data_IF_028136968071
#
_entry.id   IF_028136968071
#
_cell.length_a   1.000
_cell.length_b   1.000
_cell.length_c   1.000
_cell.angle_alpha   90.00
_cell.angle_beta   90.00
_cell.angle_gamma   90.00
#
_symmetry.space_group_name_H-M   'P 1'
#
loop_
_entity.id
_entity.type
_entity.pdbx_description
1 polymer ?
#
# COMPACT_ATOMS: atom_id res chain seq x y z
N UNK A 1 -24.41 8.82 9.04
CA UNK A 1 -24.29 10.03 8.79
C UNK A 1 -23.32 10.82 9.34
N UNK A 2 -22.19 10.91 8.98
CA UNK A 2 -21.65 11.60 7.35
C UNK A 2 -19.87 10.67 7.33
N UNK A 3 -19.85 10.14 6.44
CA UNK A 3 -19.08 9.32 6.09
C UNK A 3 -19.24 9.39 3.96
N UNK A 4 -19.17 10.71 3.25
CA UNK A 4 -19.17 10.54 2.09
C UNK A 4 -19.39 12.04 1.56
N UNK A 5 -17.76 12.31 1.33
CA UNK A 5 -17.63 13.27 0.43
C UNK A 5 -16.01 13.65 0.63
N UNK A 6 -15.68 12.95 -0.06
CA UNK A 6 -13.89 13.52 -1.04
C UNK A 6 -13.64 12.69 -1.07
N UNK A 7 -13.77 12.03 -2.59
CA UNK A 7 -12.74 11.36 -3.90
C UNK A 7 -13.51 11.08 -4.75
N UNK A 8 -13.82 12.07 -5.94
CA UNK A 8 -13.38 11.53 -7.52
C UNK A 8 -13.76 12.71 -8.45
N UNK A 9 -12.37 13.61 -8.03
CA UNK A 9 -12.20 14.23 -9.65
C UNK A 9 -10.66 14.13 -9.91
N UNK A 10 -10.69 13.45 -10.69
CA UNK A 10 -9.54 13.03 -12.04
C UNK A 10 -10.23 12.26 -13.14
N UNK A 11 -10.86 12.94 -13.89
CA UNK A 11 -10.14 13.01 -15.89
C UNK A 11 -9.95 11.69 -16.38
N UNK A 12 -11.67 11.61 -17.16
CA UNK A 12 -11.24 10.88 -18.28
C UNK A 12 -11.08 11.92 -19.75
N UNK A 13 -10.09 11.63 -19.88
CA UNK A 13 -10.34 12.63 -21.11
C UNK A 13 -9.47 11.46 -22.62
N UNK A 14 -10.29 10.81 -23.33
CA UNK A 14 -9.37 10.20 -24.09
C UNK A 14 -9.75 10.78 -25.37
N UNK A 15 -8.67 11.16 -26.07
CA UNK A 15 -8.74 11.25 -27.93
C UNK A 15 -6.91 10.98 -28.01
N UNK A 16 -7.33 10.15 -29.24
CA UNK A 16 -6.36 9.39 -30.32
C UNK A 16 -5.10 10.26 -30.61
N UNK A 17 -4.29 8.93 -30.63
CA UNK A 17 -3.27 9.03 -32.09
C UNK A 17 -2.65 8.11 -32.09
N UNK A 18 -2.85 7.28 -33.09
CA UNK A 18 -1.70 6.24 -33.86
C UNK A 18 0.14 5.77 -33.09
N UNK A 19 0.35 4.98 -33.73
CA UNK A 19 1.61 4.72 -34.42
C UNK A 19 2.15 3.27 -34.34
N UNK A 20 2.25 2.68 -35.10
CA UNK A 20 3.36 1.58 -35.08
C UNK A 20 3.86 0.50 -34.53
N UNK A 21 3.03 -1.15 -35.14
CA UNK A 21 3.71 -1.73 -34.91
C UNK A 21 4.50 -2.92 -36.07
N UNK A 22 5.49 -3.33 -36.09
CA UNK A 22 6.20 -3.69 -37.03
C UNK A 22 5.54 -5.40 -37.82
N UNK A 23 5.33 -5.24 -39.35
CA UNK A 23 5.04 -6.50 -40.24
C UNK A 23 6.31 -7.37 -39.89
N UNK A 24 6.44 -8.53 -40.44
CA UNK A 24 7.04 -9.35 -40.56
C UNK A 24 6.26 -10.32 -41.44
N UNK A 25 6.22 -10.82 -43.01
CA UNK A 25 5.09 -11.23 -43.81
C UNK A 25 5.53 -13.18 -44.01
N UNK A 26 4.68 -13.55 -44.55
CA UNK A 26 4.54 -15.07 -45.09
C UNK A 26 3.39 -15.59 -45.46
N UNK A 27 3.34 -15.47 -46.73
CA UNK A 27 2.45 -16.15 -47.96
C UNK A 27 2.01 -17.52 -47.61
N UNK A 28 0.24 -17.86 -48.01
CA UNK A 28 -0.65 -18.80 -48.14
C UNK A 28 -0.50 -19.74 -48.97
N UNK A 29 0.21 -20.92 -49.08
CA UNK A 29 -0.01 -21.95 -50.26
C UNK A 29 -1.47 -22.81 -49.43
N UNK A 30 -1.99 -22.87 -50.69
CA UNK A 30 -3.47 -23.56 -50.38
C UNK A 30 -3.34 -24.97 -51.07
N UNK A 31 -3.60 -26.02 -49.95
CA UNK A 31 -3.56 -27.68 -50.33
C UNK A 31 -4.95 -27.90 -50.06
N UNK A 32 -5.32 -29.00 -51.55
CA UNK A 32 -6.58 -29.20 -52.06
C UNK A 32 -7.19 -30.50 -51.18
N UNK A 33 -8.57 -30.32 -50.54
CA UNK A 33 -9.59 -31.80 -50.00
C UNK A 33 -8.78 -32.75 -51.07
N UNK A 34 -8.40 -33.71 -50.42
CA UNK A 34 -8.82 -35.35 -50.72
C UNK A 34 -9.75 -35.96 -50.63
N UNK A 35 -11.56 -36.83 -50.88
CA UNK A 35 -11.98 -37.00 -50.47
C UNK A 35 -11.32 -38.16 -50.49
N UNK A 36 -11.06 -39.52 -49.17
CA UNK A 36 -10.31 -40.57 -49.31
C UNK A 36 -11.65 -40.99 -48.20
N UNK A 37 -12.71 -41.90 -49.29
CA UNK A 37 -13.76 -42.61 -48.25
C UNK A 37 -13.13 -43.77 -47.39
N UNK A 38 -12.99 -43.46 -46.25
CA UNK A 38 -12.20 -44.47 -45.03
C UNK A 38 -13.77 -45.19 -44.80
N UNK A 39 -14.04 -46.83 -44.80
CA UNK A 39 -14.75 -47.09 -44.40
C UNK A 39 -15.33 -46.88 -42.92
N UNK A 40 -16.04 -46.30 -42.65
CA UNK A 40 -16.76 -46.23 -40.91
C UNK A 40 -16.90 -47.18 -40.44
N UNK A 41 -15.88 -47.63 -39.88
CA UNK A 41 -16.10 -49.08 -38.87
C UNK A 41 -16.98 -48.31 -37.96
N UNK A 42 -18.22 -48.84 -37.80
CA UNK A 42 -19.21 -48.35 -36.55
C UNK A 42 -18.00 -49.50 -35.28
N UNK A 43 -17.60 -48.35 -34.54
CA UNK A 43 -17.17 -48.58 -33.44
C UNK A 43 -18.40 -48.66 -32.27
N UNK A 44 -18.89 -50.22 -32.63
CA UNK A 44 -19.44 -50.30 -31.37
C UNK A 44 -19.50 -49.93 -29.84
N UNK A 45 -20.42 -48.94 -29.59
CA UNK A 45 -20.27 -48.42 -28.03
C UNK A 45 -20.00 -49.09 -27.13
N UNK A 46 -18.83 -48.90 -26.83
CA UNK A 46 -18.48 -49.85 -25.31
C UNK A 46 -19.24 -49.50 -24.46
N UNK A 47 -20.36 -50.60 -24.04
CA UNK A 47 -20.90 -49.95 -22.64
C UNK A 47 -19.94 -49.70 -21.63
N UNK A 48 -19.56 -48.64 -21.27
CA UNK A 48 -18.80 -48.46 -19.76
C UNK A 48 -19.45 -48.48 -18.59
N UNK A 49 -18.92 -49.76 -17.96
CA UNK A 49 -19.75 -50.50 -16.58
C UNK A 49 -19.22 -49.08 -16.00
N UNK A 50 -20.35 -48.64 -14.98
CA UNK A 50 -20.19 -47.59 -14.42
C UNK A 50 -20.91 -47.81 -13.06
N UNK A 51 -20.27 -47.94 -12.18
CA UNK A 51 -20.59 -48.27 -10.68
C UNK A 51 -21.08 -46.93 -10.08
N UNK A 52 -22.33 -46.97 -10.19
CA UNK A 52 -23.20 -45.80 -9.39
C UNK A 52 -22.97 -45.15 -8.45
N UNK A 53 -22.15 -46.09 -7.85
CA UNK A 53 -22.51 -45.94 -5.72
C UNK A 53 -20.82 -45.63 -5.63
N UNK A 54 -20.64 -44.73 -4.27
CA UNK A 54 -19.08 -44.26 -3.83
C UNK A 54 -18.79 -45.74 -2.51
N UNK A 55 -20.20 -46.62 -2.68
CA UNK A 55 -19.18 -48.02 -1.67
C UNK A 55 -19.18 -48.98 -2.73
N UNK A 56 -18.65 -48.61 -4.20
CA UNK A 56 -18.46 -49.22 -5.30
C UNK A 56 -17.03 -48.90 -6.13
N UNK A 57 -16.47 -49.95 -6.52
CA UNK A 57 -14.96 -49.24 -7.53
C UNK A 57 -14.97 -49.95 -8.75
N UNK A 58 -14.10 -49.81 -10.07
CA UNK A 58 -14.25 -50.59 -10.66
C UNK A 58 -12.83 -51.02 -10.93
N UNK A 59 -13.19 -53.01 -10.88
CA UNK A 59 -11.92 -53.67 -10.57
C UNK A 59 -12.05 -54.53 -12.06
N UNK A 60 -10.51 -54.37 -12.39
CA UNK A 60 -9.94 -55.02 -13.83
C UNK A 60 -9.33 -56.72 -13.55
N UNK A 61 -10.40 -57.24 -13.65
CA UNK A 61 -10.40 -58.68 -13.55
C UNK A 61 -9.70 -59.41 -14.50
N UNK A 62 -9.44 -60.67 -14.63
CA UNK A 62 -8.82 -61.63 -15.93
C UNK A 62 -10.02 -62.16 -16.74
N UNK A 63 -11.59 -61.44 -16.43
CA UNK A 63 -12.62 -62.36 -17.55
C UNK A 63 -13.41 -60.73 -17.67
N UNK A 64 -12.46 -59.44 -17.22
CA UNK A 64 -13.00 -58.12 -17.62
C UNK A 64 -13.41 -57.09 -16.51
N UNK A 65 -13.51 -56.08 -16.64
CA UNK A 65 -13.95 -55.05 -15.59
C UNK A 65 -14.93 -55.57 -14.85
N UNK A 66 -14.84 -55.41 -13.83
CA UNK A 66 -16.56 -55.70 -12.90
C UNK A 66 -16.34 -54.86 -12.06
N UNK A 67 -17.67 -54.34 -11.34
CA UNK A 67 -17.94 -53.45 -9.54
C UNK A 67 -17.72 -54.23 -8.60
N UNK A 68 -16.35 -54.02 -7.84
CA UNK A 68 -16.63 -54.59 -6.45
C UNK A 68 -17.21 -53.86 -5.34
N UNK A 69 -17.83 -54.13 -4.27
CA UNK A 69 -17.65 -53.61 -2.96
C UNK A 69 -16.55 -52.90 -2.37
N UNK A 70 -16.61 -51.46 -2.02
CA UNK A 70 -15.06 -51.08 -1.33
C UNK A 70 -15.59 -51.57 0.47
N UNK A 71 -14.12 -51.47 0.81
CA UNK A 71 -14.31 -51.43 2.52
C UNK A 71 -15.32 -50.42 3.17
N UNK A 72 -15.73 -50.71 4.00
CA UNK A 72 -16.26 -49.78 5.13
C UNK A 72 -15.47 -48.72 6.01
N UNK A 73 -15.96 -47.70 6.32
CA UNK A 73 -14.80 -47.01 7.32
C UNK A 73 -14.71 -47.69 8.47
N UNK A 74 -13.24 -47.40 9.11
CA UNK A 74 -12.72 -48.85 9.78
C UNK A 74 -11.51 -49.61 9.43
N UNK A 75 -12.01 -49.89 7.99
CA UNK A 75 -11.60 -51.18 7.36
C UNK A 75 -10.59 -50.43 5.74
N UNK A 76 -9.64 -51.41 5.61
CA UNK A 76 -9.12 -51.15 4.35
C UNK A 76 -9.06 -52.68 3.80
N UNK A 77 -8.92 -52.46 2.21
CA UNK A 77 -8.88 -53.22 1.07
C UNK A 77 -7.59 -54.61 1.77
N UNK A 78 -8.04 -56.24 2.55
CA UNK A 78 -7.03 -56.99 2.31
C UNK A 78 -5.79 -57.36 1.27
N UNK A 79 -6.71 -57.29 -0.09
CA UNK A 79 -6.23 -57.72 -1.57
C UNK A 79 -7.37 -56.76 -2.08
N UNK A 80 -6.96 -56.11 -3.29
CA UNK A 80 -7.60 -55.28 -3.94
C UNK A 80 -8.69 -56.13 -5.02
N UNK A 81 -9.62 -56.26 -4.97
CA UNK A 81 -10.30 -56.42 -6.00
C UNK A 81 -11.69 -57.55 -5.23
N UNK A 82 -12.24 -58.30 -6.21
CA UNK A 82 -13.56 -59.42 -5.76
C UNK A 82 -13.85 -60.39 -7.02
N UNK A 83 -14.46 -61.05 -6.98
CA UNK A 83 -14.41 -62.21 -7.74
C UNK A 83 -16.40 -62.23 -8.27
N UNK A 84 -16.47 -63.06 -9.46
CA UNK A 84 -17.69 -63.01 -10.36
C UNK A 84 -18.50 -63.64 -8.83
N UNK A 85 -18.33 -64.15 -8.41
CA UNK A 85 -19.67 -64.68 -7.37
C UNK A 85 -19.54 -64.15 -6.02
N UNK A 86 -18.47 -63.56 -5.62
CA UNK A 86 -18.76 -62.48 -4.34
C UNK A 86 -17.82 -61.30 -4.86
N UNK A 87 -19.11 -60.30 -4.92
CA UNK A 87 -18.62 -58.87 -5.51
C UNK A 87 -17.89 -58.05 -4.07
N UNK A 88 -17.61 -58.79 -2.99
CA UNK A 88 -17.27 -58.37 -1.79
C UNK A 88 -15.54 -57.89 -2.15
N UNK A 89 -14.87 -57.06 -1.40
CA UNK A 89 -13.57 -56.46 -1.42
C UNK A 89 -13.22 -57.61 0.05
N UNK A 90 -12.34 -58.36 0.47
CA UNK A 90 -11.86 -58.75 1.42
C UNK A 90 -11.04 -57.32 2.32
N UNK A 91 -12.07 -57.53 3.40
CA UNK A 91 -11.34 -56.42 4.14
C UNK A 91 -10.75 -56.79 5.53
N UNK A 92 -9.36 -56.01 5.92
CA UNK A 92 -8.78 -56.29 7.42
C UNK A 92 -9.45 -54.35 7.92
N UNK A 93 -9.18 -54.57 9.45
CA UNK A 93 -9.79 -53.39 9.76
C UNK A 93 -8.15 -52.48 10.36
N UNK A 94 -8.32 -51.27 10.58
CA UNK A 94 -7.72 -50.54 11.68
C UNK A 94 -7.30 -50.76 13.03
N UNK A 95 -6.48 -49.90 13.35
CA UNK A 95 -5.78 -50.17 14.60
C UNK A 95 -5.69 -49.05 15.46
N UNK A 96 -6.83 -49.75 16.05
CA UNK A 96 -7.25 -48.29 17.51
C UNK A 96 -6.10 -47.32 17.90
N UNK A 97 -6.25 -46.30 17.62
CA UNK A 97 -5.22 -45.27 18.39
C UNK A 97 -3.95 -45.17 17.26
N UNK A 98 -3.73 -46.11 15.90
CA UNK A 98 -2.30 -45.75 15.32
C UNK A 98 -2.58 -45.37 13.99
N UNK A 99 -3.96 -45.68 13.19
CA UNK A 99 -4.59 -45.62 11.77
C UNK A 99 -5.95 -45.67 11.69
N UNK A 100 -6.33 -45.02 11.13
CA UNK A 100 -7.86 -45.02 10.66
C UNK A 100 -8.18 -44.86 9.08
N UNK A 101 -9.64 -45.26 8.92
CA UNK A 101 -10.20 -44.89 7.57
C UNK A 101 -11.69 -44.57 7.53
N UNK A 102 -11.76 -43.28 7.17
CA UNK A 102 -13.24 -42.53 6.94
C UNK A 102 -13.69 -42.43 6.09
N UNK A 103 -13.67 -43.35 5.49
CA UNK A 103 -15.14 -43.66 4.10
C UNK A 103 -14.47 -44.68 3.56
N UNK A 104 -15.45 -45.06 2.43
CA UNK A 104 -15.61 -46.43 1.92
C UNK A 104 -14.30 -46.35 0.82
N UNK A 105 -13.57 -47.68 1.19
CA UNK A 105 -12.22 -47.44 0.03
C UNK A 105 -12.11 -48.65 -0.29
N UNK A 106 -10.91 -48.67 -1.35
CA UNK A 106 -10.36 -49.76 -1.98
C UNK A 106 -8.50 -49.56 -1.23
N UNK A 107 -8.29 -48.85 -0.63
CA UNK A 107 -7.02 -48.74 -0.16
C UNK A 107 -6.30 -49.95 0.40
N UNK A 108 -5.37 -50.46 0.59
CA UNK A 108 -4.59 -51.49 0.98
C UNK A 108 -4.16 -50.93 2.73
N UNK A 109 -3.77 -50.02 2.93
CA UNK A 109 -3.59 -49.12 4.08
C UNK A 109 -4.27 -48.40 4.54
N UNK A 110 -4.16 -48.23 6.11
CA UNK A 110 -4.95 -47.33 6.64
C UNK A 110 -4.15 -46.05 6.53
N UNK A 111 -4.94 -44.76 7.01
CA UNK A 111 -4.41 -43.42 6.93
C UNK A 111 -3.93 -43.32 8.56
N UNK A 112 -2.18 -43.15 8.69
CA UNK A 112 -2.18 -42.91 9.93
C UNK A 112 -2.70 -41.84 10.74
N UNK A 113 -3.13 -41.93 11.88
CA UNK A 113 -3.49 -40.65 12.88
C UNK A 113 -2.69 -39.58 12.91
N UNK A 114 -3.04 -38.43 12.74
CA UNK A 114 -2.41 -37.13 12.97
C UNK A 114 -1.69 -37.20 14.72
N UNK A 115 -0.81 -36.42 14.48
CA UNK A 115 -0.66 -35.64 15.96
C UNK A 115 -0.93 -34.27 16.19
N UNK A 116 -1.24 -33.94 17.45
CA UNK A 116 -1.81 -31.97 17.69
C UNK A 116 -0.14 -31.78 18.32
N UNK A 117 0.29 -30.78 17.47
CA UNK A 117 1.60 -30.15 17.53
C UNK A 117 1.33 -29.20 19.21
N UNK A 118 1.91 -29.79 19.73
CA UNK A 118 1.71 -28.85 21.38
C UNK A 118 2.61 -27.40 20.75
N UNK A 119 4.25 -27.86 20.40
CA UNK A 119 4.89 -26.64 20.65
C UNK A 119 4.09 -25.77 19.61
N UNK A 120 3.16 -25.76 18.59
CA UNK A 120 2.60 -24.97 17.95
C UNK A 120 1.09 -24.62 18.90
N UNK A 121 0.91 -24.84 20.09
CA UNK A 121 -0.12 -24.50 20.91
C UNK A 121 -1.64 -25.50 20.44
N UNK A 122 -1.32 -26.54 20.26
CA UNK A 122 -2.99 -27.61 19.89
C UNK A 122 -2.67 -28.55 21.04
N UNK A 123 -3.90 -28.60 21.61
CA UNK A 123 -4.22 -30.13 22.47
C UNK A 123 -5.09 -31.26 21.84
N UNK A 124 -5.36 -31.98 22.03
CA UNK A 124 -6.22 -33.12 21.80
C UNK A 124 -7.48 -32.71 22.13
N UNK A 125 -8.42 -33.02 21.30
CA UNK A 125 -9.85 -32.58 21.44
C UNK A 125 -10.57 -34.11 21.56
N UNK A 126 -10.49 -35.01 20.28
CA UNK A 126 -10.90 -35.93 20.36
C UNK A 126 -9.86 -37.27 19.93
N UNK A 127 -9.63 -37.97 20.39
CA UNK A 127 -8.51 -39.09 20.05
C UNK A 127 -8.86 -39.90 18.87
N UNK A 128 -7.90 -40.41 18.15
CA UNK A 128 -8.02 -41.10 17.05
C UNK A 128 -8.80 -42.60 17.09
N UNK A 129 -9.74 -42.60 16.48
CA UNK A 129 -10.36 -43.90 16.37
C UNK A 129 -10.20 -44.65 15.27
N UNK A 130 -10.37 -46.01 14.66
CA UNK A 130 -10.31 -46.49 13.17
C UNK A 130 -10.44 -45.88 12.38
N UNK A 131 -11.85 -45.11 12.95
CA UNK A 131 -13.03 -44.45 11.79
C UNK A 131 -12.75 -43.17 11.94
N UNK A 132 -12.37 -42.55 12.38
CA UNK A 132 -11.65 -40.55 12.43
C UNK A 132 -10.41 -40.69 12.82
N UNK A 133 -9.34 -39.51 12.23
CA UNK A 133 -8.38 -38.83 12.59
C UNK A 133 -8.53 -38.70 13.98
N UNK A 134 -7.34 -38.30 14.64
CA UNK A 134 -7.22 -37.45 15.37
C UNK A 134 -8.09 -35.79 15.77
N UNK A 135 -9.06 -35.30 16.38
CA UNK A 135 -9.14 -33.77 16.22
C UNK A 135 -8.44 -32.73 17.07
N UNK A 136 -7.94 -31.92 16.72
CA UNK A 136 -6.82 -31.06 17.45
C UNK A 136 -7.57 -29.90 17.76
N UNK A 137 -7.49 -28.91 19.12
CA UNK A 137 -8.06 -27.77 18.96
C UNK A 137 -6.72 -26.68 19.77
N UNK A 138 -7.00 -25.50 19.91
CA UNK A 138 -5.89 -24.65 19.94
C UNK A 138 -6.37 -24.86 22.14
N UNK A 139 -5.14 -24.86 22.57
CA UNK A 139 -4.66 -25.02 24.08
C UNK A 139 -5.64 -23.77 24.81
N UNK A 140 -6.26 -23.95 25.85
CA UNK A 140 -6.97 -22.64 26.69
C UNK A 140 -5.92 -21.03 26.39
N UNK A 141 -6.75 -20.24 26.34
CA UNK A 141 -5.87 -18.59 26.14
C UNK A 141 -5.52 -18.52 24.90
N UNK A 142 -5.50 -19.43 24.07
CA UNK A 142 -5.14 -19.61 22.56
C UNK A 142 -6.23 -19.38 21.38
N UNK A 143 -5.93 -19.10 20.00
CA UNK A 143 -7.15 -18.82 19.50
C UNK A 143 -6.31 -18.66 18.06
N UNK A 144 -6.79 -19.00 16.93
CA UNK A 144 -6.59 -19.46 15.52
C UNK A 144 -7.86 -18.79 14.32
N UNK A 145 -7.53 -17.57 13.83
CA UNK A 145 -8.81 -17.37 13.05
C UNK A 145 -8.03 -17.48 11.55
N UNK A 146 -7.43 -18.40 11.03
CA UNK A 146 -7.97 -19.44 10.06
C UNK A 146 -8.16 -20.70 9.32
N UNK A 147 -8.72 -21.23 9.34
CA UNK A 147 -9.04 -22.47 9.22
C UNK A 147 -8.15 -23.15 8.05
N UNK A 148 -7.83 -24.13 7.17
CA UNK A 148 -7.98 -25.52 8.62
C UNK A 148 -6.45 -24.87 9.86
N UNK A 149 -6.56 -24.96 11.24
CA UNK A 149 -5.47 -24.64 12.25
C UNK A 149 -4.45 -24.78 12.21
N UNK A 150 -3.11 -24.35 12.02
CA UNK A 150 -1.64 -25.64 11.96
C UNK A 150 -0.95 -24.71 12.94
N UNK A 151 -2.09 -23.69 13.38
CA UNK A 151 -0.62 -22.90 14.72
C UNK A 151 -2.11 -21.85 15.45
N UNK A 152 -1.92 -22.01 16.52
CA UNK A 152 -2.22 -20.97 17.60
C UNK A 152 -1.72 -20.33 18.27
N UNK A 153 -2.65 -18.93 18.16
CA UNK A 153 -1.64 -17.73 18.78
C UNK A 153 -1.84 -17.61 20.47
N UNK A 154 -1.54 -17.30 21.17
CA UNK A 154 -1.51 -16.29 22.73
C UNK A 154 -2.84 -15.78 22.47
N UNK A 155 -3.47 -15.51 23.31
CA UNK A 155 -4.72 -14.44 23.34
C UNK A 155 -4.05 -13.30 23.96
N UNK A 156 -4.73 -12.31 23.75
CA UNK A 156 -4.33 -11.13 24.11
C UNK A 156 -4.88 -10.89 25.34
N UNK A 157 -3.72 -9.86 26.84
CA UNK A 157 -4.34 -9.86 27.48
C UNK A 157 -4.33 -8.14 27.97
N UNK A 158 -5.80 -7.95 28.21
CA UNK A 158 -5.86 -6.36 28.15
C UNK A 158 -5.62 -5.53 29.36
N UNK A 159 -4.67 -4.76 29.08
CA UNK A 159 -3.67 -3.60 29.82
C UNK A 159 -4.82 -3.20 30.95
N UNK A 160 -5.96 -2.90 30.58
CA UNK A 160 -6.83 -2.05 31.72
C UNK A 160 -7.66 -3.39 32.46
N UNK A 161 -7.71 -4.33 32.35
CA UNK A 161 -7.94 -5.41 32.61
C UNK A 161 -9.86 -5.52 31.90
N UNK A 162 -9.97 -4.97 31.44
CA UNK A 162 -11.58 -4.60 30.80
C UNK A 162 -11.54 -5.37 29.42
N UNK A 163 -12.10 -6.57 29.63
CA UNK A 163 -12.56 -7.22 28.08
C UNK A 163 -14.02 -7.13 27.59
N UNK A 164 -14.12 -6.68 26.50
CA UNK A 164 -15.08 -6.32 25.62
C UNK A 164 -16.08 -8.44 25.58
N UNK A 165 -14.83 -9.01 24.53
CA UNK A 165 -15.59 -9.98 24.46
C UNK A 165 -14.11 -11.62 24.98
N UNK A 166 -14.02 -12.24 25.35
CA UNK A 166 -13.05 -13.26 25.93
C UNK A 166 -12.81 -13.87 24.69
N UNK A 167 -11.17 -14.46 24.96
CA UNK A 167 -10.61 -15.50 23.96
C UNK A 167 -12.12 -16.50 23.69
N UNK A 168 -11.86 -17.00 22.53
CA UNK A 168 -12.25 -17.96 22.07
C UNK A 168 -11.50 -18.88 20.87
N UNK A 169 -11.68 -20.11 20.96
CA UNK A 169 -10.52 -20.94 19.46
C UNK A 169 -10.33 -20.44 18.31
N UNK A 170 -11.32 -19.14 17.87
CA UNK A 170 -11.26 -18.52 16.67
C UNK A 170 -10.96 -17.59 16.73
N UNK A 171 -11.30 -16.81 17.70
CA UNK A 171 -11.02 -15.37 17.92
C UNK A 171 -10.48 -14.94 19.20
N UNK A 172 -9.41 -13.91 18.86
CA UNK A 172 -9.03 -13.24 19.67
C UNK A 172 -9.28 -12.63 20.63
N UNK A 173 -8.97 -12.01 21.85
CA UNK A 173 -9.55 -11.21 23.28
C UNK A 173 -9.97 -10.12 22.26
N UNK A 174 -11.15 -9.22 22.87
CA UNK A 174 -11.38 -8.28 22.19
C UNK A 174 -11.24 -7.17 23.40
N UNK A 175 -10.50 -6.36 23.89
CA UNK A 175 -10.52 -5.11 24.55
C UNK A 175 -11.10 -4.07 24.53
N UNK A 176 -11.46 -3.26 25.72
CA UNK A 176 -11.97 -1.92 25.68
C UNK A 176 -10.92 -1.24 25.40
N UNK A 177 -11.27 -0.67 24.13
CA UNK A 177 -10.59 0.76 24.11
C UNK A 177 -10.56 1.76 24.94
N UNK A 178 -9.35 2.34 25.59
CA UNK A 178 -9.71 3.60 26.65
C UNK A 178 -10.01 4.81 25.79
N UNK A 179 -11.01 5.17 26.59
CA UNK A 179 -11.28 6.62 24.85
C UNK A 179 -10.24 7.75 24.95
N UNK A 180 -9.10 7.28 23.83
CA UNK A 180 -8.47 8.14 23.38
C UNK A 180 -9.19 9.06 22.56
N UNK A 181 -9.98 8.75 21.99
CA UNK A 181 -10.65 9.88 21.66
C UNK A 181 -11.35 10.82 21.83
N UNK A 182 -11.93 10.73 23.45
CA UNK A 182 -12.34 12.04 24.30
C UNK A 182 -11.53 13.56 24.37
N UNK A 183 -9.95 12.87 24.63
CA UNK A 183 -9.00 14.15 24.60
C UNK A 183 -8.63 14.74 23.15
N UNK A 184 -8.52 14.09 21.96
CA UNK A 184 -8.82 14.75 20.72
C UNK A 184 -10.20 15.66 20.46
N UNK A 185 -11.07 15.32 20.92
CA UNK A 185 -12.13 16.15 20.77
C UNK A 185 -12.13 17.49 21.48
N UNK A 186 -11.66 17.50 22.75
CA UNK A 186 -11.67 18.41 23.79
C UNK A 186 -10.64 19.76 22.67
N UNK A 187 -9.88 18.91 22.44
CA UNK A 187 -8.75 19.73 21.58
C UNK A 187 -9.08 20.58 21.04
N UNK A 188 -10.02 20.05 19.94
CA UNK A 188 -10.32 20.40 18.36
C UNK A 188 -11.52 21.38 18.98
N UNK A 189 -12.38 21.20 19.93
CA UNK A 189 -13.14 22.27 20.26
C UNK A 189 -12.60 23.52 20.82
N UNK A 190 -11.40 23.61 21.64
CA UNK A 190 -10.72 24.48 21.73
C UNK A 190 -9.60 25.09 21.05
N UNK A 191 -9.35 25.01 19.98
CA UNK A 191 -8.72 25.07 19.17
C UNK A 191 -9.77 26.51 18.03
N UNK A 192 -10.63 25.24 18.20
CA UNK A 192 -12.27 26.75 17.00
C UNK A 192 -12.51 27.26 18.06
N UNK A 193 -12.89 27.40 18.72
CA UNK A 193 -12.98 28.72 20.25
C UNK A 193 -12.03 29.90 19.71
N UNK A 194 -10.60 29.55 20.18
CA UNK A 194 -9.35 30.47 19.90
C UNK A 194 -9.01 31.15 18.51
N UNK A 195 -9.84 30.40 17.47
CA UNK A 195 -10.07 30.89 15.85
C UNK A 195 -10.95 31.64 16.05
N UNK A 196 -11.68 31.74 16.31
CA UNK A 196 -13.17 32.52 16.56
C UNK A 196 -13.39 33.64 17.31
N UNK A 197 -12.22 33.73 18.35
CA UNK A 197 -11.66 34.66 18.97
C UNK A 197 -10.64 35.45 18.20
N UNK A 198 -9.98 35.27 17.40
CA UNK A 198 -9.04 35.80 16.89
C UNK A 198 -9.96 36.37 15.76
N UNK A 199 -11.03 35.70 14.82
CA UNK A 199 -11.02 36.16 13.75
C UNK A 199 -12.35 37.53 14.69
N UNK A 200 -13.07 37.59 15.91
CA UNK A 200 -14.00 38.32 16.02
C UNK A 200 -12.66 39.41 16.51
N UNK A 201 -11.79 39.40 16.76
CA UNK A 201 -10.98 40.27 17.20
C UNK A 201 -10.44 41.09 16.14
N UNK A 202 -10.07 40.27 14.83
CA UNK A 202 -9.54 41.08 13.67
C UNK A 202 -10.91 41.87 13.29
N UNK A 203 -11.80 41.23 13.28
CA UNK A 203 -12.95 42.10 12.37
C UNK A 203 -13.14 43.31 13.81
N UNK A 204 -12.99 43.31 14.85
CA UNK A 204 -13.67 44.19 16.06
C UNK A 204 -11.92 45.31 15.12
N UNK A 205 -10.78 45.33 15.65
CA UNK A 205 -9.59 45.96 15.12
C UNK A 205 -10.01 46.35 13.73
N UNK A 206 -10.37 45.49 12.96
CA UNK A 206 -10.73 46.13 11.40
C UNK A 206 -11.83 47.18 11.30
N UNK A 207 -13.00 47.08 12.29
CA UNK A 207 -13.98 47.94 12.17
C UNK A 207 -13.40 49.43 12.91
N UNK A 208 -12.57 48.91 14.10
CA UNK A 208 -12.12 50.43 14.69
C UNK A 208 -11.25 51.15 13.70
N UNK A 209 -10.30 50.23 12.78
CA UNK A 209 -9.53 51.21 11.92
C UNK A 209 -10.07 51.69 10.81
N UNK A 210 -11.43 51.17 10.52
CA UNK A 210 -12.20 51.61 9.30
C UNK A 210 -12.81 53.20 9.80
N UNK A 211 -13.04 53.25 10.89
CA UNK A 211 -13.23 54.42 11.81
C UNK A 211 -12.44 55.32 12.01
N UNK A 212 -11.41 55.38 11.74
CA UNK A 212 -9.84 56.27 11.40
C UNK A 212 -10.20 56.91 10.32
N UNK A 213 -10.42 55.90 9.17
CA UNK A 213 -10.50 56.45 7.90
C UNK A 213 -11.54 57.03 7.50
N UNK A 214 -12.31 57.71 8.26
CA UNK A 214 -13.94 58.28 7.84
C UNK A 214 -13.50 59.95 7.93
N UNK A 215 -12.88 60.31 9.15
CA UNK A 215 -12.87 61.62 9.60
C UNK A 215 -11.56 62.20 9.10
N UNK A 216 -10.64 61.86 8.14
CA UNK A 216 -9.60 63.02 7.57
C UNK A 216 -9.43 62.49 5.95
N UNK A 217 -10.25 63.68 6.08
CA UNK A 217 -10.18 63.78 4.15
C UNK A 217 -10.83 65.26 4.41
N UNK A 218 -9.69 66.21 5.39
CA UNK A 218 -9.54 67.54 4.82
C UNK A 218 -8.23 67.83 5.76
N UNK A 219 -7.23 68.49 4.41
CA UNK A 219 -6.05 69.03 4.53
C UNK A 219 -5.03 68.33 4.04
N UNK A 220 -4.45 68.99 3.35
CA UNK A 220 -2.73 69.17 3.02
C UNK A 220 -1.83 68.17 3.38
N UNK A 221 -1.01 67.23 2.62
CA UNK A 221 0.28 66.49 2.71
C UNK A 221 1.72 67.20 3.83
N UNK A 222 2.63 66.27 4.58
CA UNK A 222 3.28 65.56 3.75
C UNK A 222 4.24 64.56 5.02
N UNK A 223 4.13 63.54 4.63
CA UNK A 223 5.30 63.12 4.79
C UNK A 223 4.82 61.37 6.03
N UNK A 224 4.99 59.89 5.42
CA UNK A 224 5.39 58.74 5.70
C UNK A 224 4.81 57.83 4.36
N UNK A 225 5.17 57.64 3.18
CA UNK A 225 5.01 56.38 2.59
C UNK A 225 5.76 55.49 3.40
N UNK A 226 4.96 53.92 3.47
CA UNK A 226 6.16 52.89 3.40
C UNK A 226 6.23 52.75 1.91
N UNK A 227 7.15 53.02 1.29
CA UNK A 227 7.54 52.71 -0.03
C UNK A 227 7.49 51.64 -0.26
N UNK A 228 6.04 51.07 -1.17
CA UNK A 228 6.30 49.39 -1.56
C UNK A 228 7.65 49.55 -2.50
N UNK A 229 8.60 49.07 -1.63
CA UNK A 229 9.75 48.87 -2.84
C UNK A 229 9.70 47.97 -4.36
N UNK A 230 9.48 49.08 -5.30
CA UNK A 230 9.19 48.44 -7.16
C UNK A 230 10.62 48.26 -6.88
N UNK A 231 11.23 47.08 -7.26
CA UNK A 231 12.53 46.31 -7.55
C UNK A 231 12.49 46.18 -9.35
N UNK A 232 12.88 46.78 -9.97
CA UNK A 232 12.91 46.57 -11.28
C UNK A 232 13.51 45.02 -11.72
N UNK A 233 13.50 44.72 -12.90
CA UNK A 233 13.18 43.09 -13.88
C UNK A 233 14.69 43.55 -14.18
N UNK A 234 16.05 43.33 -13.10
CA UNK A 234 16.70 43.13 -14.03
C UNK A 234 17.28 41.48 -14.03
N UNK A 235 18.44 41.24 -15.08
CA UNK A 235 18.94 40.21 -15.15
C UNK A 235 20.33 39.81 -14.12
N UNK A 236 20.11 39.21 -13.28
CA UNK A 236 20.86 38.87 -12.57
C UNK A 236 21.72 37.81 -12.62
N UNK A 237 21.62 37.03 -14.05
CA UNK A 237 22.85 36.07 -14.55
C UNK A 237 24.29 36.76 -14.21
N UNK A 238 24.75 37.95 -14.65
CA UNK A 238 26.05 38.51 -14.58
C UNK A 238 26.63 38.80 -13.42
N UNK A 239 25.48 38.68 -12.16
CA UNK A 239 26.05 39.21 -10.73
C UNK A 239 25.38 37.91 -9.58
N UNK A 240 25.61 36.64 -10.25
CA UNK A 240 24.96 35.49 -9.04
C UNK A 240 26.67 34.87 -8.51
N UNK A 241 27.80 35.51 -9.02
CA UNK A 241 29.13 35.29 -8.81
C UNK A 241 29.42 36.14 -7.42
N UNK A 242 28.95 37.26 -8.01
CA UNK A 242 29.12 38.65 -6.77
C UNK A 242 27.84 38.29 -5.53
N UNK A 243 26.75 37.53 -5.84
CA UNK A 243 26.00 37.49 -4.59
C UNK A 243 26.62 35.92 -4.09
N UNK A 244 26.65 34.85 -4.66
CA UNK A 244 27.40 33.83 -3.72
C UNK A 244 28.53 34.29 -3.12
N UNK A 245 29.88 35.37 -3.52
CA UNK A 245 30.32 35.65 -2.21
C UNK A 245 29.99 36.40 -1.01
N UNK A 246 28.99 36.85 -1.23
CA UNK A 246 28.13 37.88 -0.09
C UNK A 246 27.77 37.06 1.09
N UNK A 247 26.96 35.79 0.64
CA UNK A 247 26.45 34.72 1.22
C UNK A 247 27.67 33.71 1.61
N UNK A 248 27.16 33.05 2.45
CA UNK A 248 28.22 31.31 3.09
C UNK A 248 27.02 30.60 2.35
N UNK A 249 27.79 29.32 2.51
CA UNK A 249 27.34 28.37 2.13
C UNK A 249 25.83 27.75 2.45
N UNK A 250 26.12 27.79 3.89
CA UNK A 250 24.59 27.62 4.49
C UNK A 250 23.38 28.46 4.50
N UNK A 251 24.04 29.83 4.45
CA UNK A 251 22.64 30.74 4.19
C UNK A 251 22.18 30.46 2.64
N UNK A 252 23.26 30.46 1.76
CA UNK A 252 22.85 30.15 0.33
C UNK A 252 21.76 28.77 -0.02
N UNK A 253 22.47 27.41 1.11
CA UNK A 253 21.33 26.20 0.84
C UNK A 253 20.09 26.83 1.55
N UNK A 254 20.10 27.47 2.68
CA UNK A 254 18.28 27.53 4.01
C UNK A 254 17.80 28.70 2.52
N UNK A 255 18.15 29.35 1.78
CA UNK A 255 18.27 30.62 0.71
C UNK A 255 17.22 29.55 -0.56
N UNK A 256 18.13 28.80 -0.85
CA UNK A 256 17.55 27.83 -1.90
C UNK A 256 16.46 26.95 -1.95
N UNK A 257 16.53 26.76 -0.63
CA UNK A 257 15.58 25.47 0.07
C UNK A 257 13.89 26.87 0.30
N UNK A 258 14.17 27.64 0.67
CA UNK A 258 13.13 28.38 1.22
C UNK A 258 11.96 28.88 -0.52
N UNK A 259 13.02 28.91 -1.20
CA UNK A 259 12.45 29.28 -2.34
C UNK A 259 11.89 28.00 -3.44
N UNK A 260 11.95 26.66 -2.38
CA UNK A 260 11.82 25.49 -3.14
C UNK A 260 12.15 24.94 -4.37
N UNK A 261 13.67 25.24 -4.23
CA UNK A 261 14.25 24.17 -5.12
C UNK A 261 14.00 22.87 -4.63
N UNK A 262 13.95 21.76 -5.36
CA UNK A 262 13.99 20.39 -5.02
C UNK A 262 15.54 19.76 -4.25
N UNK A 263 14.79 19.21 -3.26
CA UNK A 263 16.11 18.59 -2.41
C UNK A 263 17.17 17.52 -2.82
N UNK A 264 16.47 17.29 -4.21
CA UNK A 264 17.35 16.02 -4.88
C UNK A 264 18.08 17.06 -6.34
N UNK A 265 17.98 18.04 -6.56
CA UNK A 265 18.58 19.12 -7.54
C UNK A 265 19.74 19.83 -6.30
N UNK A 266 19.60 19.90 -4.87
CA UNK A 266 20.47 20.54 -4.13
C UNK A 266 21.64 19.47 -4.04
N UNK A 267 21.44 17.92 -3.39
CA UNK A 267 22.07 17.34 -3.69
C UNK A 267 22.68 16.70 -4.38
N UNK A 268 22.10 16.54 -5.88
CA UNK A 268 23.31 16.65 -7.18
C UNK A 268 24.21 17.58 -6.91
N UNK A 269 23.56 18.84 -6.97
CA UNK A 269 24.97 19.96 -6.80
C UNK A 269 26.22 19.98 -5.87
N UNK A 270 25.82 19.50 -4.71
CA UNK A 270 26.73 19.16 -3.38
C UNK A 270 27.76 18.08 -4.11
N UNK A 271 27.15 16.94 -4.25
CA UNK A 271 27.55 15.40 -4.63
C UNK A 271 29.32 16.45 -5.77
N UNK A 272 28.62 16.79 -6.88
CA UNK A 272 29.82 17.19 -7.88
C UNK A 272 30.11 18.40 -7.56
N UNK A 273 30.12 19.24 -6.63
CA UNK A 273 31.37 20.18 -6.32
C UNK A 273 31.57 19.79 -4.44
N UNK A 274 31.86 18.90 -4.17
CA UNK A 274 32.39 18.30 -2.63
C UNK A 274 33.79 19.57 -2.27
N UNK A 275 34.49 20.09 -3.13
CA UNK A 275 35.97 20.39 -2.84
C UNK A 275 35.91 22.10 -3.16
N UNK A 276 34.81 22.40 -3.52
CA UNK A 276 34.58 24.00 -3.66
C UNK A 276 33.68 24.55 -3.22
N UNK A 277 33.25 25.12 -2.15
CA UNK A 277 32.73 25.71 -1.99
C UNK A 277 32.06 27.04 -2.77
N UNK A 278 32.94 27.69 -3.33
CA UNK A 278 32.72 28.83 -4.30
C UNK A 278 31.79 28.73 -5.19
N UNK A 279 32.41 27.23 -5.64
CA UNK A 279 31.75 26.82 -7.24
C UNK A 279 30.29 26.09 -6.49
N UNK A 280 29.80 25.54 -5.55
CA UNK A 280 28.55 24.69 -5.16
C UNK A 280 27.63 26.21 -5.05
N UNK A 281 28.28 27.24 -4.29
CA UNK A 281 27.74 28.38 -3.63
C UNK A 281 26.55 29.03 -5.45
N UNK A 282 27.23 29.00 -6.15
CA UNK A 282 27.37 29.71 -7.54
C UNK A 282 25.96 29.02 -8.38
N UNK A 283 26.08 27.70 -8.52
CA UNK A 283 25.70 26.35 -9.17
C UNK A 283 24.41 26.60 -8.06
N UNK A 284 24.17 26.46 -6.86
CA UNK A 284 22.74 26.58 -6.37
C UNK A 284 22.07 27.81 -6.38
N UNK A 285 22.37 29.32 -6.77
CA UNK A 285 21.74 30.27 -7.31
C UNK A 285 21.31 30.29 -8.40
N UNK A 286 22.48 29.49 -9.78
CA UNK A 286 21.97 29.07 -10.76
C UNK A 286 20.75 28.67 -10.70
N UNK A 287 20.80 27.43 -10.36
CA UNK A 287 19.86 26.81 -10.51
C UNK A 287 18.19 27.12 -9.76
N UNK A 288 18.62 28.09 -8.78
CA UNK A 288 16.99 28.40 -8.04
C UNK A 288 17.21 29.94 -9.39
N UNK A 289 17.79 30.56 -10.13
CA UNK A 289 17.42 30.84 -10.63
C UNK A 289 16.52 30.93 -12.39
N UNK A 290 17.38 29.58 -12.37
CA UNK A 290 16.41 28.95 -14.08
C UNK A 290 15.29 28.47 -14.08
N UNK A 291 14.94 28.01 -12.35
CA UNK A 291 13.41 27.72 -12.09
C UNK A 291 12.38 28.41 -11.79
N UNK A 292 12.86 29.89 -11.51
CA UNK A 292 12.18 30.83 -10.93
C UNK A 292 11.69 31.90 -12.21
N UNK A 293 13.14 32.20 -13.24
CA UNK A 293 12.82 33.08 -14.48
C UNK A 293 13.16 34.71 -14.01
N UNK A 294 13.51 35.26 -14.63
CA UNK A 294 13.92 36.41 -15.17
C UNK A 294 12.76 37.63 -13.94
N UNK A 295 11.54 37.68 -14.02
CA UNK A 295 10.57 38.27 -13.86
C UNK A 295 10.77 38.40 -11.87
N UNK A 296 10.82 39.58 -11.55
CA UNK A 296 10.52 39.50 -10.04
C UNK A 296 11.55 39.33 -8.95
N UNK A 297 12.38 38.14 -9.81
CA UNK A 297 13.40 37.58 -9.59
C UNK A 297 14.80 38.08 -7.97
N UNK A 298 15.21 39.48 -8.50
CA UNK A 298 15.62 40.85 -8.00
C UNK A 298 14.91 40.67 -6.35
N UNK A 299 13.33 41.41 -6.76
CA UNK A 299 12.55 41.54 -5.67
C UNK A 299 12.61 40.18 -4.53
N UNK A 300 12.62 39.02 -4.99
CA UNK A 300 12.07 37.84 -4.55
C UNK A 300 13.68 37.25 -3.79
N UNK A 301 14.72 37.96 -4.54
CA UNK A 301 16.45 37.60 -3.72
C UNK A 301 16.60 38.49 -2.15
N UNK A 302 16.15 39.80 -1.98
CA UNK A 302 15.94 40.80 -1.24
C UNK A 302 15.47 40.27 -0.33
N UNK A 303 14.07 40.29 -0.43
CA UNK A 303 12.61 39.96 -0.10
C UNK A 303 12.62 38.66 0.97
N UNK A 304 13.33 37.93 0.15
CA UNK A 304 13.71 36.18 1.03
C UNK A 304 14.79 36.40 1.50
N UNK A 305 15.66 36.69 1.64
CA UNK A 305 16.97 37.13 2.05
C UNK A 305 16.96 38.18 3.70
N UNK A 306 15.88 38.99 3.49
CA UNK A 306 15.63 39.79 4.87
C UNK A 306 14.50 38.94 5.44
N UNK A 307 13.82 37.98 4.93
CA UNK A 307 13.32 36.86 6.07
C UNK A 307 13.90 35.75 6.35
N UNK A 308 15.17 35.52 5.98
CA UNK A 308 15.99 34.83 6.67
C UNK A 308 17.38 35.26 7.65
N UNK A 309 16.73 36.78 8.05
CA UNK A 309 17.39 37.83 9.08
C UNK A 309 19.05 37.94 8.02
N UNK A 310 18.86 37.85 6.98
CA UNK A 310 20.15 38.39 6.42
C UNK A 310 20.28 39.61 5.64
N UNK A 311 19.62 40.77 6.88
CA UNK A 311 19.55 42.11 6.14
C UNK A 311 20.55 42.94 5.98
N UNK A 312 22.14 42.40 6.51
CA UNK A 312 22.81 43.54 5.85
C UNK A 312 23.58 42.71 4.56
N UNK A 313 23.16 41.61 4.44
CA UNK A 313 23.54 40.86 2.87
C UNK A 313 22.76 41.09 1.84
N UNK A 314 21.72 41.83 2.30
CA UNK A 314 20.44 41.76 1.45
C UNK A 314 20.54 43.37 0.91
N UNK A 315 21.27 44.48 1.98
CA UNK A 315 21.91 45.50 1.83
C UNK A 315 22.77 45.97 1.03
N UNK A 316 23.88 44.92 1.03
CA UNK A 316 25.33 45.01 0.09
C UNK A 316 24.67 45.00 -0.68
N UNK A 317 23.98 43.71 -1.58
CA UNK A 317 23.82 43.37 -2.75
C UNK A 317 22.57 44.64 -3.52
N UNK A 318 21.92 45.08 -2.30
CA UNK A 318 21.27 46.28 -3.11
C UNK A 318 22.08 47.52 -3.80
N UNK A 319 22.88 47.43 -2.93
CA UNK A 319 24.13 48.50 -3.11
C UNK A 319 25.18 48.66 -4.21
N UNK A 320 25.42 46.79 -4.53
CA UNK A 320 26.20 46.25 -5.45
C UNK A 320 25.62 46.52 -7.30
N UNK A 321 24.56 46.34 -7.01
CA UNK A 321 23.40 46.00 -8.17
C UNK A 321 22.80 47.77 -8.33
N UNK A 322 22.79 48.05 -7.56
CA UNK A 322 22.53 49.81 -8.15
C UNK A 322 23.62 50.43 -7.74
N UNK A 323 24.83 50.34 -7.94
CA UNK A 323 25.86 50.78 -8.41
C UNK A 323 26.32 50.26 -9.89
N UNK A 324 26.00 49.13 -10.06
CA UNK A 324 26.17 48.99 -11.62
C UNK A 324 25.23 49.55 -12.63
N UNK A 325 23.95 49.94 -12.12
CA UNK A 325 23.10 50.25 -12.77
C UNK A 325 23.35 52.00 -13.13
N UNK A 326 24.14 52.32 -12.17
CA UNK A 326 24.45 54.05 -12.47
C UNK A 326 25.37 53.74 -13.67
N UNK A 327 26.47 52.74 -13.58
CA UNK A 327 27.74 52.71 -14.08
C UNK A 327 27.41 52.24 -16.07
N UNK A 328 25.73 51.65 -16.39
CA UNK A 328 25.85 51.06 -17.66
C UNK A 328 24.79 52.17 -18.59
#
# INVERSE_FOLDING_TARGET
>A
MVKSLLLCLFTACGLSATGLSHNNDAVPVTHTVYNKLAGVRRVSKRNVIDCHDNTKYLFNASFGVICCESCPPGYVAATIGCTKEDNKTRCKKCTQGEDYMDHYNYNTKCLRCSGCDGPHGMEVEENCTINQNTKCKCVTDHFCDSAPCRHCTPCDTCANGRVLEPCKETKNTQCEETGQTRQHTVIYVIIFIVLGILVVSFLVWKKLNNKQKTYVSADVNPGNERNQLIYPDIDLSPHLAAIAEEMNLDDVRRFVRKLRVSPSRIDAVRNDNQNNATEEKIKLLELWYQENGITGAYGTLITTLRKLHLRSTADRIEQTIQAVLIQS
#
